data_IF_892611694891
#
_entry.id   IF_892611694891
#
_cell.length_a   1.000
_cell.length_b   1.000
_cell.length_c   1.000
_cell.angle_alpha   90.00
_cell.angle_beta   90.00
_cell.angle_gamma   90.00
#
_symmetry.space_group_name_H-M   'P 1'
#
loop_
_entity.id
_entity.type
_entity.pdbx_description
1 polymer ?
#
# COMPACT_ATOMS: atom_id res chain seq x y z
N UNK A 1 -31.33 -33.87 -25.13
CA UNK A 1 -30.78 -35.16 -24.31
C UNK A 1 -29.48 -34.11 -23.38
N UNK A 2 -29.97 -33.50 -22.46
CA UNK A 2 -29.51 -32.37 -21.43
C UNK A 2 -29.96 -32.31 -20.43
N UNK A 3 -30.70 -32.88 -19.59
CA UNK A 3 -30.92 -32.94 -18.41
C UNK A 3 -30.36 -33.86 -17.83
N UNK A 4 -30.09 -33.64 -16.62
CA UNK A 4 -29.29 -34.60 -15.39
C UNK A 4 -27.49 -34.25 -15.88
N UNK A 5 -27.09 -33.67 -14.99
CA UNK A 5 -26.33 -32.95 -14.24
C UNK A 5 -25.58 -32.13 -13.62
N UNK A 6 -26.57 -31.03 -12.75
CA UNK A 6 -25.66 -30.40 -11.69
C UNK A 6 -26.73 -30.15 -9.93
N UNK A 7 -26.63 -31.10 -9.42
CA UNK A 7 -27.43 -31.09 -7.60
C UNK A 7 -26.24 -30.35 -6.74
N UNK A 8 -25.24 -30.44 -7.15
CA UNK A 8 -24.01 -30.40 -6.10
C UNK A 8 -23.94 -28.56 -5.64
N UNK A 9 -24.34 -27.89 -6.25
CA UNK A 9 -24.10 -26.26 -6.04
C UNK A 9 -24.94 -25.77 -5.00
N UNK A 10 -25.78 -26.45 -3.75
CA UNK A 10 -26.16 -25.77 -2.84
C UNK A 10 -25.24 -25.63 -1.07
N UNK A 11 -24.41 -26.65 -1.37
CA UNK A 11 -23.45 -26.60 -0.37
C UNK A 11 -22.10 -25.23 -0.10
N UNK A 12 -21.94 -24.87 -1.39
CA UNK A 12 -21.27 -23.39 -1.64
C UNK A 12 -21.53 -21.96 -1.12
N UNK A 13 -22.94 -22.08 -0.80
CA UNK A 13 -23.38 -20.46 -0.26
C UNK A 13 -23.24 -20.45 1.50
N UNK A 14 -22.99 -21.82 2.02
CA UNK A 14 -22.40 -21.64 3.40
C UNK A 14 -21.06 -21.48 3.72
N UNK A 15 -20.43 -22.17 3.08
CA UNK A 15 -18.51 -21.98 3.16
C UNK A 15 -18.53 -21.10 2.18
N UNK A 16 -18.64 -20.30 1.59
CA UNK A 16 -18.77 -18.85 1.10
C UNK A 16 -19.12 -18.16 1.97
N UNK A 17 -20.45 -17.49 2.99
CA UNK A 17 -20.66 -16.87 3.95
C UNK A 17 -19.81 -17.31 4.93
N UNK A 18 -19.06 -18.53 5.53
CA UNK A 18 -18.30 -18.09 6.86
C UNK A 18 -16.86 -17.84 5.76
N UNK A 19 -16.39 -18.23 5.07
CA UNK A 19 -15.31 -17.68 4.14
C UNK A 19 -15.07 -15.73 4.23
N UNK A 20 -16.27 -15.42 3.95
CA UNK A 20 -16.66 -13.70 3.90
C UNK A 20 -16.45 -12.84 4.66
N UNK A 21 -17.19 -14.32 6.49
CA UNK A 21 -17.23 -13.36 8.00
C UNK A 21 -15.66 -13.37 8.09
N UNK A 22 -15.09 -14.83 8.17
CA UNK A 22 -13.65 -14.69 8.40
C UNK A 22 -13.51 -13.52 7.93
N UNK A 23 -12.88 -13.64 6.35
CA UNK A 23 -11.98 -12.49 5.80
C UNK A 23 -12.47 -11.23 6.39
N UNK A 24 -13.41 -10.85 6.87
CA UNK A 24 -13.89 -9.82 7.62
C UNK A 24 -13.41 -9.42 8.74
N UNK A 25 -13.22 -10.22 9.37
CA UNK A 25 -13.29 -10.58 11.20
C UNK A 25 -11.05 -10.22 11.49
N UNK A 26 -10.42 -10.85 10.28
CA UNK A 26 -8.71 -10.74 9.67
C UNK A 26 -8.86 -9.50 9.16
N UNK A 27 -9.29 -8.71 8.36
CA UNK A 27 -9.04 -7.50 8.20
C UNK A 27 -9.30 -6.72 9.46
N UNK A 28 -10.27 -6.51 9.79
CA UNK A 28 -10.75 -5.41 11.31
C UNK A 28 -9.38 -5.92 12.22
N UNK A 29 -9.24 -6.70 12.29
CA UNK A 29 -8.06 -7.05 13.38
C UNK A 29 -6.41 -6.84 13.17
N UNK A 30 -6.29 -7.18 11.79
CA UNK A 30 -5.06 -6.33 11.17
C UNK A 30 -5.20 -4.87 10.97
N UNK A 31 -6.03 -4.49 10.83
CA UNK A 31 -6.42 -2.81 10.61
C UNK A 31 -6.60 -2.29 12.45
N UNK A 32 -7.19 -2.71 12.93
CA UNK A 32 -7.06 -2.55 14.53
C UNK A 32 -5.28 -2.51 14.88
N UNK A 33 -4.31 -3.45 14.61
CA UNK A 33 -3.45 -3.65 14.95
C UNK A 33 -2.15 -2.91 14.72
N UNK A 34 -2.67 -2.11 12.96
CA UNK A 34 -2.19 -1.56 12.50
C UNK A 34 -2.28 0.15 12.79
N UNK A 35 -3.95 0.18 12.97
CA UNK A 35 -3.65 1.61 14.33
C UNK A 35 -2.84 1.98 15.18
N UNK A 36 -3.14 0.61 16.30
CA UNK A 36 -2.41 1.07 17.55
C UNK A 36 -0.65 1.05 17.16
N UNK A 37 -0.29 0.34 16.21
CA UNK A 37 1.24 0.39 16.02
C UNK A 37 1.41 1.64 15.06
N UNK A 38 1.06 2.39 14.50
CA UNK A 38 0.95 3.75 13.78
C UNK A 38 1.01 4.78 15.14
N UNK A 39 -0.05 4.73 16.12
CA UNK A 39 -0.18 5.44 17.00
C UNK A 39 0.89 5.59 17.71
N UNK A 40 1.77 4.40 18.68
CA UNK A 40 2.76 3.90 18.92
C UNK A 40 3.60 5.01 18.67
N UNK A 41 4.06 4.37 17.39
CA UNK A 41 5.05 4.93 16.81
C UNK A 41 5.11 6.48 16.82
N UNK A 42 4.11 6.98 16.65
CA UNK A 42 3.64 8.25 16.21
C UNK A 42 4.11 9.74 17.44
N UNK A 43 3.41 8.80 18.31
CA UNK A 43 3.73 9.18 19.79
C UNK A 43 4.94 9.38 20.32
N UNK A 44 5.73 7.59 20.08
CA UNK A 44 7.36 8.00 20.40
C UNK A 44 7.69 9.16 19.71
N UNK A 45 7.79 8.98 18.01
CA UNK A 45 8.55 9.76 17.41
C UNK A 45 8.06 11.81 17.70
N UNK A 46 7.23 11.82 18.52
CA UNK A 46 6.65 13.47 18.73
C UNK A 46 7.50 13.51 19.98
N UNK A 47 7.63 12.29 20.55
CA UNK A 47 8.28 12.88 21.93
C UNK A 47 9.43 13.14 22.08
N UNK A 48 10.08 12.35 21.11
CA UNK A 48 11.39 12.29 20.75
C UNK A 48 11.72 13.28 19.84
N UNK A 49 11.11 14.39 19.06
CA UNK A 49 11.32 15.27 18.76
C UNK A 49 11.11 16.48 19.56
N UNK A 50 10.29 16.77 20.61
CA UNK A 50 10.21 17.14 21.78
C UNK A 50 11.58 17.63 22.77
N UNK A 51 12.03 16.88 22.54
CA UNK A 51 13.19 16.33 23.08
C UNK A 51 14.36 17.05 22.28
N UNK A 52 14.06 17.40 21.29
CA UNK A 52 15.44 18.45 20.20
C UNK A 52 15.58 19.85 21.12
N UNK A 53 17.08 19.98 21.32
CA UNK A 53 17.70 21.77 21.46
C UNK A 53 18.43 21.54 19.94
N UNK A 54 18.74 22.99 19.56
CA UNK A 54 19.09 23.38 18.60
C UNK A 54 20.44 23.63 18.34
N UNK A 55 21.33 23.06 19.32
CA UNK A 55 22.28 22.32 19.28
C UNK A 55 22.86 20.74 19.01
N UNK A 56 21.67 20.47 18.40
CA UNK A 56 21.81 18.32 17.93
C UNK A 56 21.17 18.38 16.71
N UNK A 57 21.13 19.56 16.53
CA UNK A 57 20.39 19.51 14.69
C UNK A 57 21.26 18.82 14.13
N UNK A 58 22.78 18.78 14.21
CA UNK A 58 24.11 18.44 13.44
C UNK A 58 24.42 16.98 13.64
N UNK A 59 23.85 16.45 14.42
CA UNK A 59 23.86 15.07 14.60
C UNK A 59 22.90 14.03 14.44
N UNK A 60 22.58 12.85 13.94
CA UNK A 60 22.56 11.83 13.59
C UNK A 60 20.89 11.44 13.79
N UNK A 61 20.08 12.06 14.77
CA UNK A 61 18.95 12.18 15.52
C UNK A 61 17.89 12.61 14.50
N UNK A 62 18.07 13.64 13.27
CA UNK A 62 17.10 14.18 12.08
C UNK A 62 16.82 13.16 11.38
N UNK A 63 18.32 12.13 10.78
CA UNK A 63 17.65 10.69 10.38
C UNK A 63 16.73 10.03 10.96
N UNK A 64 16.86 9.60 11.92
CA UNK A 64 15.96 8.50 13.16
C UNK A 64 14.67 9.56 13.08
N UNK A 65 14.60 10.24 12.94
CA UNK A 65 13.33 10.87 13.27
C UNK A 65 12.46 10.48 11.67
N UNK A 66 13.08 11.05 10.57
CA UNK A 66 12.49 10.69 9.25
C UNK A 66 12.52 9.57 9.21
N UNK A 67 13.07 8.52 9.65
CA UNK A 67 13.06 7.07 9.73
C UNK A 67 11.88 7.05 10.45
N UNK A 68 11.65 6.98 11.87
CA UNK A 68 10.49 6.93 12.50
C UNK A 68 9.18 7.45 11.90
N UNK A 69 8.93 8.54 11.07
CA UNK A 69 7.79 9.29 10.40
C UNK A 69 7.96 8.15 9.18
N UNK A 70 8.77 8.20 8.51
CA UNK A 70 8.54 7.20 6.94
C UNK A 70 8.03 5.86 7.41
N UNK A 71 8.42 5.19 8.70
CA UNK A 71 7.65 4.22 9.11
C UNK A 71 6.32 4.02 9.75
N UNK A 72 5.78 5.30 10.40
CA UNK A 72 4.67 5.92 10.72
C UNK A 72 3.94 5.55 9.33
N UNK A 73 4.20 6.40 8.36
CA UNK A 73 3.85 6.41 6.98
C UNK A 73 3.50 5.34 6.67
N UNK A 74 4.57 4.36 6.53
CA UNK A 74 4.00 3.04 5.83
C UNK A 74 3.02 2.22 6.32
N UNK A 75 2.82 1.85 8.04
CA UNK A 75 1.80 1.71 8.75
C UNK A 75 0.71 2.34 8.20
N UNK A 76 0.78 3.62 7.88
CA UNK A 76 -0.51 4.20 7.94
C UNK A 76 -1.48 3.64 5.87
N UNK A 77 -0.18 3.46 5.59
CA UNK A 77 -0.33 2.82 4.33
C UNK A 77 -1.35 1.63 3.91
N UNK A 78 -0.40 0.55 4.67
CA UNK A 78 -1.05 -0.40 5.39
C UNK A 78 -2.33 -0.65 5.15
N UNK A 79 -2.88 0.50 6.13
CA UNK A 79 -3.71 0.78 6.62
C UNK A 79 -5.47 1.17 5.86
N UNK A 80 -4.85 2.18 5.15
CA UNK A 80 -5.40 2.40 4.07
C UNK A 80 -5.46 1.47 2.95
N UNK A 81 -4.34 0.67 2.79
CA UNK A 81 -4.97 -1.02 2.01
C UNK A 81 -5.83 -2.03 2.55
N UNK A 82 -6.21 -2.18 3.81
CA UNK A 82 -6.89 -2.63 4.76
C UNK A 82 -8.27 -2.48 4.70
N UNK A 83 -8.39 -0.82 4.72
CA UNK A 83 -9.38 0.07 4.63
C UNK A 83 -10.25 -0.13 3.41
N UNK A 84 -9.51 0.21 2.97
CA UNK A 84 -10.19 -0.41 0.87
C UNK A 84 -10.18 -1.66 0.64
N UNK A 85 -10.18 -2.30 1.16
CA UNK A 85 -10.45 -3.73 1.25
C UNK A 85 -12.02 -4.15 1.79
N UNK A 86 -11.82 -3.53 3.08
CA UNK A 86 -13.36 -3.79 4.02
C UNK A 86 -14.43 -2.72 3.09
N UNK A 87 -14.38 -2.05 2.91
CA UNK A 87 -14.80 -0.67 2.42
C UNK A 87 -15.55 -0.83 0.99
N UNK A 88 -14.81 -0.86 0.16
CA UNK A 88 -15.07 -1.25 -1.35
C UNK A 88 -15.21 -2.26 -1.79
N UNK A 89 -15.46 -3.64 -1.05
CA UNK A 89 -16.27 -4.87 -1.05
C UNK A 89 -16.33 -5.22 -3.12
N UNK A 90 -15.04 -5.63 -3.08
CA UNK A 90 -14.70 -6.16 -4.53
C UNK A 90 -13.18 -6.13 -5.09
N UNK A 91 -12.73 -6.98 -5.75
CA UNK A 91 -11.00 -6.75 -6.18
C UNK A 91 -11.77 -5.60 -7.43
N UNK A 92 -11.57 -4.84 -7.04
CA UNK A 92 -11.32 -3.46 -7.86
C UNK A 92 -10.29 -3.25 -8.61
N UNK A 93 -9.63 -4.00 -9.40
CA UNK A 93 -7.98 -3.81 -10.42
C UNK A 93 -7.54 -2.75 -9.89
N UNK A 94 -8.62 -1.62 -10.92
CA UNK A 94 -7.96 0.11 -10.54
C UNK A 94 -7.44 0.31 -8.66
N UNK A 95 -8.54 -0.01 -8.24
CA UNK A 95 -8.20 0.54 -6.41
C UNK A 95 -6.68 0.01 -6.56
N UNK A 96 -6.32 -1.78 -6.50
CA UNK A 96 -5.17 -2.19 -6.51
C UNK A 96 -3.97 -1.80 -6.93
N UNK A 97 -4.46 -1.12 -8.43
CA UNK A 97 -3.09 -0.63 -8.82
C UNK A 97 -2.99 1.03 -8.29
N UNK A 98 -3.88 2.09 -8.40
CA UNK A 98 -3.51 3.20 -7.28
C UNK A 98 -2.91 2.86 -6.24
N UNK A 99 -3.68 1.81 -5.58
CA UNK A 99 -2.68 1.70 -4.07
C UNK A 99 -1.51 1.35 -3.94
N UNK A 100 -0.74 0.15 -4.99
CA UNK A 100 0.39 -0.39 -5.19
C UNK A 100 1.30 0.87 -5.74
N UNK A 101 0.75 1.83 -6.94
CA UNK A 101 1.25 3.39 -7.52
C UNK A 101 2.04 4.21 -6.29
N UNK A 102 0.48 4.68 -5.48
CA UNK A 102 1.01 5.22 -4.18
C UNK A 102 1.74 4.48 -3.22
N UNK A 103 1.58 3.47 -3.05
CA UNK A 103 2.79 3.00 -2.28
C UNK A 103 4.35 2.56 -2.58
N UNK A 104 4.70 2.37 -3.97
CA UNK A 104 5.98 2.84 -4.46
C UNK A 104 6.07 3.86 -4.55
N UNK A 105 5.64 5.01 -5.01
CA UNK A 105 6.12 6.36 -4.84
C UNK A 105 6.43 6.84 -3.55
N UNK A 106 5.63 6.60 -2.28
CA UNK A 106 6.24 6.59 -1.13
C UNK A 106 7.54 5.82 -0.58
N UNK A 107 7.47 4.46 -1.47
CA UNK A 107 8.95 4.26 -1.00
C UNK A 107 10.35 4.69 -1.56
N UNK A 108 9.89 5.25 -3.24
CA UNK A 108 10.93 6.42 -3.74
C UNK A 108 11.51 7.23 -2.57
N UNK A 109 10.14 8.24 -2.12
CA UNK A 109 10.28 9.43 -1.29
C UNK A 109 11.54 8.62 -0.26
N UNK A 110 11.11 7.69 0.83
CA UNK A 110 11.58 7.33 1.63
C UNK A 110 12.54 7.27 1.62
N UNK A 111 13.10 5.97 0.53
CA UNK A 111 14.41 5.59 0.31
C UNK A 111 15.77 6.71 -0.12
N UNK A 112 14.78 8.00 -0.87
CA UNK A 112 15.89 9.29 -1.31
C UNK A 112 15.77 10.22 -0.20
N UNK A 113 14.77 10.47 0.64
CA UNK A 113 15.43 11.08 1.87
C UNK A 113 16.21 10.22 2.55
N UNK A 114 16.56 8.98 3.48
CA UNK A 114 17.35 8.11 3.82
C UNK A 114 18.61 8.56 3.53
N UNK A 115 18.53 8.25 2.04
CA UNK A 115 20.35 8.55 1.37
C UNK A 115 20.80 9.93 1.35
N UNK A 116 19.63 10.64 1.06
CA UNK A 116 19.99 12.25 1.21
C UNK A 116 20.90 12.94 2.63
N UNK A 117 20.11 12.03 3.59
CA UNK A 117 20.29 12.34 5.43
C UNK A 117 21.50 11.58 5.93
N UNK A 118 21.91 10.67 5.45
CA UNK A 118 23.24 9.61 5.45
C UNK A 118 24.88 10.19 5.29
N UNK A 119 25.06 10.84 6.28
CA UNK A 119 26.17 11.80 6.21
C UNK A 119 27.64 10.69 5.92
N UNK A 120 27.53 9.35 6.17
CA UNK A 120 28.64 8.05 6.15
C UNK A 120 28.32 7.32 4.86
N UNK A 121 27.63 7.31 3.56
CA UNK A 121 27.52 5.82 2.71
C UNK A 121 28.68 5.70 2.38
N UNK A 122 28.89 4.25 2.93
CA UNK A 122 29.85 3.34 2.14
C UNK A 122 29.72 3.08 0.33
N UNK A 123 30.23 3.34 -0.48
CA UNK A 123 29.73 2.83 -1.89
C UNK A 123 29.00 2.01 -2.08
N UNK A 124 28.89 0.77 -1.46
CA UNK A 124 28.43 -0.24 -1.31
C UNK A 124 26.77 0.28 -1.16
N UNK A 125 26.64 0.67 -0.10
CA UNK A 125 25.00 1.38 0.81
C UNK A 125 24.33 1.97 -0.20
N UNK A 126 25.05 2.91 -0.84
CA UNK A 126 24.26 4.23 -1.93
C UNK A 126 24.20 3.36 -3.11
N UNK A 127 25.17 2.61 -3.60
CA UNK A 127 24.85 2.05 -5.21
C UNK A 127 23.46 1.03 -4.68
N UNK A 128 23.54 0.44 -3.45
CA UNK A 128 22.08 -0.50 -3.43
C UNK A 128 21.21 0.44 -3.48
N UNK A 129 21.01 1.30 -2.43
CA UNK A 129 19.59 2.29 -3.00
C UNK A 129 19.30 3.02 -4.00
N UNK A 130 20.66 3.45 -4.94
CA UNK A 130 19.71 3.72 -6.16
C UNK A 130 19.46 2.32 -7.21
N UNK A 131 20.15 1.47 -6.75
CA UNK A 131 19.31 0.42 -7.54
C UNK A 131 17.75 0.03 -6.72
N UNK A 132 17.33 0.48 -5.95
CA UNK A 132 16.01 0.15 -5.00
C UNK A 132 15.20 0.93 -5.12
N UNK A 133 15.91 2.35 -5.67
CA UNK A 133 14.85 3.45 -5.81
C UNK A 133 14.79 3.09 -7.67
N UNK A 134 15.47 3.10 -8.50
CA UNK A 134 15.44 2.20 -9.92
C UNK A 134 14.58 1.23 -9.91
N UNK A 135 14.38 0.74 -9.16
CA UNK A 135 13.08 -0.78 -9.12
C UNK A 135 11.81 -0.23 -8.44
N UNK A 136 12.29 0.32 -7.69
CA UNK A 136 10.31 1.07 -7.12
C UNK A 136 10.17 2.37 -8.42
N UNK A 137 10.92 2.89 -8.65
CA UNK A 137 10.29 3.78 -9.99
C UNK A 137 10.09 2.87 -11.60
N UNK A 138 10.49 2.04 -11.41
CA UNK A 138 9.91 1.18 -12.57
C UNK A 138 8.59 0.16 -12.43
N UNK A 139 8.38 -0.22 -10.95
CA UNK A 139 7.41 -0.82 -10.68
C UNK A 139 6.34 0.62 -10.49
N UNK A 140 6.41 1.83 -10.47
CA UNK A 140 5.43 2.63 -10.58
C UNK A 140 5.45 3.13 -12.05
N UNK A 141 6.17 2.74 -12.81
CA UNK A 141 6.06 3.49 -14.89
C UNK A 141 5.17 1.72 -14.83
N UNK A 142 5.24 0.67 -14.14
CA UNK A 142 4.72 -0.51 -14.68
C UNK A 142 3.28 -0.34 -14.51
N UNK A 143 3.06 0.00 -12.94
CA UNK A 143 1.79 -0.04 -12.72
C UNK A 143 0.69 0.81 -13.44
N UNK A 144 1.72 2.15 -13.50
CA UNK A 144 0.79 3.48 -14.35
C UNK A 144 0.62 3.00 -15.62
N UNK A 145 1.18 1.81 -16.47
CA UNK A 145 1.01 1.67 -17.89
C UNK A 145 -0.52 0.79 -17.53
N UNK A 146 -0.26 -0.27 -16.85
CA UNK A 146 -1.19 -1.06 -16.73
C UNK A 146 -2.71 -0.36 -15.97
N UNK A 147 -2.30 0.50 -15.11
CA UNK A 147 -3.55 1.86 -15.04
C UNK A 147 -4.22 1.97 -16.10
N UNK A 148 -3.34 2.92 -17.23
CA UNK A 148 -4.01 3.33 -18.52
C UNK A 148 -4.47 2.36 -19.24
N UNK A 149 -4.26 1.37 -19.21
CA UNK A 149 -4.37 0.19 -20.42
C UNK A 149 -5.61 -0.46 -19.87
N UNK A 150 -5.94 -0.30 -18.56
CA UNK A 150 -7.62 -0.66 -18.11
C UNK A 150 -8.29 0.33 -17.89
N UNK A 151 -7.67 1.50 -17.82
CA UNK A 151 -9.00 2.66 -17.99
C UNK A 151 -9.47 2.79 -20.00
N UNK A 152 -8.73 2.39 -20.88
CA UNK A 152 -8.98 2.05 -21.96
C UNK A 152 -10.00 0.92 -22.43
N UNK A 153 -9.64 -0.10 -21.61
CA UNK A 153 -10.51 -0.98 -22.43
C UNK A 153 -11.73 -0.78 -20.83
N UNK A 154 -12.07 -0.25 -20.47
CA UNK A 154 -13.33 -0.11 -19.33
C UNK A 154 -14.27 1.18 -20.36
N UNK A 155 -13.70 2.17 -20.95
CA UNK A 155 -14.27 3.24 -21.38
C UNK A 155 -14.63 2.66 -22.97
N UNK A 156 -13.86 1.38 -23.85
CA UNK A 156 -14.67 1.14 -24.88
C UNK A 156 -15.75 0.71 -24.83
N UNK A 157 -15.94 -0.78 -23.61
CA UNK A 157 -17.47 -1.25 -23.53
C UNK A 157 -18.39 -0.31 -23.44
N UNK A 158 -18.14 1.01 -22.34
CA UNK A 158 -19.20 1.70 -22.18
C UNK A 158 -19.93 1.73 -24.06
N UNK A 159 -19.23 2.37 -24.59
CA UNK A 159 -19.34 3.45 -26.05
C UNK A 159 -19.96 1.98 -26.59
N UNK A 160 -19.78 1.05 -26.71
CA UNK A 160 -20.27 -0.40 -27.73
C UNK A 160 -21.37 -0.57 -27.02
N UNK A 161 -21.66 -0.41 -25.66
CA UNK A 161 -23.00 -0.51 -25.10
C UNK A 161 -24.58 0.47 -25.79
N UNK A 162 -23.73 1.64 -25.87
CA UNK A 162 -24.52 2.70 -26.13
C UNK A 162 -24.68 2.77 -27.39
N UNK A 163 -23.97 2.07 -28.43
CA UNK A 163 -24.36 2.09 -30.15
C UNK A 163 -25.24 0.85 -30.25
N UNK A 164 -25.66 -0.14 -29.51
CA UNK A 164 -26.69 -1.38 -29.66
C UNK A 164 -27.90 -0.49 -29.28
N UNK A 165 -28.46 1.08 -28.73
CA UNK A 165 -29.87 0.93 -28.51
C UNK A 165 -29.69 1.79 -29.59
#
# INVERSE_FOLDING_TARGET
MYRVVMPLLKETGYVKKIIEQVEKVLYLLVGTLLVIMALAVFVQSAADLSKLTFSTFVNSQIAKLLNDALFTIIILELLSTVVSHLFRGGFQLKAFLVIGIISSVRRVLVIGAQLSTTSTITNSSFNRGIIELGVDAGVVLLLSVALAINRKYSTDKEKKSDAVH
#
